data_IF_751024291710
#
_entry.id   IF_751024291710
#
_cell.length_a   1.000
_cell.length_b   1.000
_cell.length_c   1.000
_cell.angle_alpha   90.00
_cell.angle_beta   90.00
_cell.angle_gamma   90.00
#
_symmetry.space_group_name_H-M   'P 1'
#
loop_
_entity.id
_entity.type
_entity.pdbx_description
1 polymer ?
#
# COMPACT_ATOMS: atom_id res chain seq x y z
N UNK A 1 25.48 12.14 -0.85
CA UNK A 1 24.48 11.32 -0.95
C UNK A 1 23.13 12.70 -0.59
N UNK A 2 22.44 12.49 -1.56
CA UNK A 2 21.26 13.82 -1.71
C UNK A 2 20.33 13.42 -0.55
N UNK A 3 19.83 14.82 -0.46
CA UNK A 3 19.63 15.22 1.42
C UNK A 3 17.69 14.66 0.85
N UNK A 4 16.93 15.08 -0.19
CA UNK A 4 15.95 14.63 -0.86
C UNK A 4 15.40 13.11 -0.84
N UNK A 5 16.06 12.19 -1.75
CA UNK A 5 16.13 10.36 -1.27
C UNK A 5 15.80 10.31 0.08
N UNK A 6 17.23 10.47 0.72
CA UNK A 6 17.48 10.44 2.24
C UNK A 6 15.75 10.87 2.71
N UNK A 7 15.65 12.06 3.04
CA UNK A 7 14.01 12.80 3.64
C UNK A 7 13.12 11.63 2.99
N UNK A 8 12.48 11.44 1.67
CA UNK A 8 11.66 10.62 0.73
C UNK A 8 11.95 9.01 1.27
N UNK A 9 12.68 8.42 1.93
CA UNK A 9 13.02 7.14 2.02
C UNK A 9 12.43 7.04 3.67
N UNK A 10 12.85 8.26 4.58
CA UNK A 10 12.51 8.16 5.79
C UNK A 10 10.73 8.67 5.88
N UNK A 11 10.35 9.44 5.18
CA UNK A 11 8.89 9.29 5.12
C UNK A 11 8.27 8.46 5.01
N UNK A 12 8.85 7.65 3.70
CA UNK A 12 7.85 6.02 3.27
C UNK A 12 8.02 5.76 4.48
N UNK A 13 9.47 5.17 5.23
CA UNK A 13 9.50 4.36 6.44
C UNK A 13 8.51 4.63 7.61
N UNK A 14 8.39 6.05 7.57
CA UNK A 14 7.57 6.21 8.71
C UNK A 14 6.06 5.99 8.63
N UNK A 15 5.44 5.81 7.07
CA UNK A 15 4.43 6.23 6.95
C UNK A 15 3.77 4.06 6.89
N UNK A 16 5.04 3.10 6.91
CA UNK A 16 4.57 1.48 6.71
C UNK A 16 3.91 0.96 8.13
N UNK A 17 4.57 1.82 9.12
CA UNK A 17 4.23 1.43 10.39
C UNK A 17 2.40 1.71 10.75
N UNK A 18 2.21 2.99 9.97
CA UNK A 18 0.83 3.71 10.36
C UNK A 18 -0.27 2.41 9.70
N UNK A 19 0.73 2.41 8.29
CA UNK A 19 -0.38 1.53 7.54
C UNK A 19 -0.84 0.12 8.11
N UNK A 20 0.54 -0.57 9.24
CA UNK A 20 0.45 -1.89 8.84
C UNK A 20 -0.93 -1.61 10.91
N UNK A 21 -0.66 -0.71 11.12
CA UNK A 21 -1.39 -0.61 12.22
C UNK A 21 -3.15 -0.26 11.65
N UNK A 22 -3.21 0.33 10.58
CA UNK A 22 -4.64 0.12 9.85
C UNK A 22 -4.88 -1.20 9.64
N UNK A 23 -4.09 -2.23 8.83
CA UNK A 23 -4.71 -3.64 8.45
C UNK A 23 -4.64 -4.27 10.10
N UNK A 24 -3.95 -4.32 11.27
CA UNK A 24 -4.37 -4.90 12.66
C UNK A 24 -5.15 -4.39 12.86
N UNK A 25 -6.03 -2.95 12.71
CA UNK A 25 -7.12 -2.92 13.36
C UNK A 25 -8.36 -2.93 12.41
N UNK A 26 -8.26 -3.37 11.17
CA UNK A 26 -9.10 -3.51 10.32
C UNK A 26 -9.75 -5.60 10.41
N UNK A 27 -8.83 -6.21 10.63
CA UNK A 27 -8.48 -7.61 10.96
C UNK A 27 -9.40 -7.53 12.60
N UNK A 28 -8.91 -7.05 13.58
CA UNK A 28 -9.67 -7.16 15.10
C UNK A 28 -10.98 -6.91 14.61
N UNK A 29 -11.54 -6.13 14.20
CA UNK A 29 -12.77 -5.35 13.78
C UNK A 29 -13.53 -6.25 13.26
N UNK A 30 -13.13 -7.12 12.24
CA UNK A 30 -13.50 -7.89 11.21
C UNK A 30 -14.08 -9.68 12.55
N UNK A 31 -12.79 -9.94 13.16
CA UNK A 31 -12.82 -11.19 13.96
C UNK A 31 -13.86 -10.99 15.02
N UNK A 32 -14.14 -9.43 15.52
CA UNK A 32 -15.36 -9.22 16.52
C UNK A 32 -16.26 -9.03 15.75
N UNK A 33 -16.68 -8.31 14.87
CA UNK A 33 -18.03 -8.59 13.64
C UNK A 33 -18.47 -9.95 14.08
N UNK A 34 -17.52 -11.37 13.56
CA UNK A 34 -17.87 -11.96 13.68
C UNK A 34 -18.50 -12.83 14.66
N UNK A 35 -17.66 -12.48 15.79
CA UNK A 35 -17.75 -13.14 16.99
C UNK A 35 -19.15 -12.71 17.56
N UNK A 36 -19.34 -11.56 17.57
CA UNK A 36 -20.77 -11.03 18.22
C UNK A 36 -21.54 -10.63 17.49
N UNK A 37 -21.53 -11.49 15.56
CA UNK A 37 -22.91 -10.86 15.27
C UNK A 37 -22.98 -9.04 14.97
N UNK A 38 -22.38 -8.52 15.57
CA UNK A 38 -22.51 -7.21 15.46
C UNK A 38 -22.15 -6.25 14.06
N UNK A 39 -22.83 -6.08 13.47
CA UNK A 39 -22.70 -5.20 11.90
C UNK A 39 -21.74 -4.08 12.69
N UNK A 40 -22.41 -3.54 13.85
CA UNK A 40 -21.21 -1.95 13.86
C UNK A 40 -20.32 -1.93 13.30
N UNK A 41 -19.70 -2.93 13.83
CA UNK A 41 -17.82 -3.24 13.48
C UNK A 41 -17.64 -3.47 12.25
N UNK A 42 -18.52 -3.57 11.31
CA UNK A 42 -18.15 -3.22 10.01
C UNK A 42 -17.30 -1.83 9.48
N UNK A 43 -18.62 -1.04 9.87
CA UNK A 43 -18.32 0.22 9.34
C UNK A 43 -16.68 0.19 10.16
N UNK A 44 -16.39 0.07 10.97
CA UNK A 44 -14.90 0.40 11.26
C UNK A 44 -13.91 -0.49 10.44
N UNK A 45 -14.10 -1.59 10.17
CA UNK A 45 -13.59 -2.67 9.30
C UNK A 45 -13.00 -1.57 7.94
N UNK A 46 -13.96 -0.99 7.14
CA UNK A 46 -13.94 -0.24 5.89
C UNK A 46 -13.21 1.17 5.88
N UNK A 47 -13.72 1.55 6.99
CA UNK A 47 -12.79 2.76 7.74
C UNK A 47 -11.39 2.65 7.98
N UNK A 48 -11.16 1.60 8.24
CA UNK A 48 -9.36 1.30 8.29
C UNK A 48 -9.02 0.77 6.81
N UNK A 49 -9.79 -0.17 6.06
CA UNK A 49 -9.28 -0.12 4.50
C UNK A 49 -9.52 1.04 3.75
N UNK A 50 -9.96 1.97 3.98
CA UNK A 50 -10.23 2.95 2.91
C UNK A 50 -9.08 3.84 3.31
N UNK A 51 -8.62 3.96 4.61
CA UNK A 51 -7.31 4.51 5.12
C UNK A 51 -6.43 3.95 4.61
N UNK A 52 -5.69 2.64 4.98
CA UNK A 52 -5.00 1.59 3.99
C UNK A 52 -4.44 1.96 2.81
N UNK A 53 -5.49 2.28 2.02
CA UNK A 53 -5.25 2.26 0.68
C UNK A 53 -5.00 4.00 0.17
N UNK A 54 -5.68 4.70 1.02
CA UNK A 54 -5.56 6.27 0.46
C UNK A 54 -3.67 6.49 1.47
N UNK A 55 -3.36 5.61 1.91
CA UNK A 55 -2.19 5.86 2.54
C UNK A 55 -1.05 4.87 1.66
N UNK A 56 -1.42 4.26 1.05
CA UNK A 56 -0.44 3.58 -0.16
C UNK A 56 -0.43 4.37 -1.13
N UNK A 57 -1.51 4.95 -1.66
CA UNK A 57 -1.75 6.08 -2.86
C UNK A 57 -0.88 7.28 -2.49
N UNK A 58 -0.74 7.60 -1.41
CA UNK A 58 -0.25 8.77 -1.12
C UNK A 58 1.63 8.82 -0.72
N UNK A 59 1.71 7.29 -0.49
CA UNK A 59 3.24 6.95 -0.59
C UNK A 59 3.50 6.87 -2.07
N UNK A 60 2.94 6.21 -3.40
CA UNK A 60 3.44 6.17 -4.53
C UNK A 60 2.93 7.95 -5.31
N UNK A 61 2.05 8.59 -4.87
CA UNK A 61 2.13 9.63 -5.45
C UNK A 61 3.70 10.31 -4.64
N UNK A 62 4.02 10.67 -3.90
CA UNK A 62 5.01 10.94 -2.74
C UNK A 62 6.25 10.45 -3.83
N UNK A 63 6.35 9.04 -3.85
CA UNK A 63 7.38 8.56 -5.15
C UNK A 63 7.90 9.43 -6.22
N UNK A 64 6.52 9.04 -7.15
CA UNK A 64 6.41 10.25 -8.19
C UNK A 64 6.56 11.81 -8.17
N UNK A 65 6.46 12.44 -7.32
CA UNK A 65 6.44 13.85 -7.04
C UNK A 65 8.34 13.80 -6.89
N UNK A 66 8.87 13.01 -5.88
CA UNK A 66 10.44 13.35 -5.71
C UNK A 66 11.34 12.47 -6.37
N UNK A 67 10.86 11.50 -7.01
CA UNK A 67 11.69 10.77 -7.85
C UNK A 67 11.73 11.43 -9.28
N UNK A 68 10.72 12.20 -10.20
CA UNK A 68 10.54 12.45 -11.44
C UNK A 68 10.76 13.53 -11.66
N UNK A 69 10.36 14.63 -10.52
CA UNK A 69 10.51 15.89 -10.83
C UNK A 69 11.40 16.53 -10.48
N UNK A 70 13.29 16.26 -10.17
CA UNK A 70 14.27 16.43 -9.67
C UNK A 70 15.57 16.37 -10.79
N UNK A 71 15.74 17.17 -11.98
CA UNK A 71 17.10 17.66 -12.78
C UNK A 71 17.80 16.26 -12.68
N UNK A 72 16.83 15.08 -14.09
CA UNK A 72 17.36 14.25 -14.06
C UNK A 72 18.87 14.33 -14.95
N UNK A 73 19.92 13.87 -13.79
CA UNK A 73 21.19 13.47 -14.02
C UNK A 73 21.61 12.29 -14.59
N UNK A 74 22.52 12.31 -15.22
CA UNK A 74 22.46 10.66 -16.00
C UNK A 74 22.74 9.52 -14.61
N UNK A 75 23.71 10.03 -13.91
CA UNK A 75 24.30 9.51 -13.27
C UNK A 75 23.28 8.46 -12.04
N UNK A 76 21.92 9.84 -11.97
CA UNK A 76 21.01 9.37 -10.61
C UNK A 76 20.09 7.85 -11.47
N UNK A 77 19.93 8.60 -12.88
CA UNK A 77 19.08 7.51 -13.69
C UNK A 77 19.37 6.57 -13.51
N UNK A 78 20.70 6.36 -13.64
CA UNK A 78 21.54 5.23 -13.80
C UNK A 78 21.61 3.90 -12.47
N UNK A 79 21.51 4.66 -11.36
CA UNK A 79 21.24 4.47 -10.12
C UNK A 79 19.88 3.61 -10.09
N UNK A 80 18.64 4.62 -10.15
CA UNK A 80 17.33 4.18 -9.88
C UNK A 80 17.15 2.99 -11.46
N UNK A 81 17.47 2.99 -12.16
CA UNK A 81 17.19 2.05 -13.17
C UNK A 81 18.22 0.55 -12.81
N UNK A 82 18.98 0.79 -12.03
CA UNK A 82 20.35 -0.33 -11.60
C UNK A 82 19.28 -1.20 -10.44
N UNK A 83 18.32 -0.72 -9.95
CA UNK A 83 17.55 -1.52 -8.88
C UNK A 83 15.98 -1.64 -9.57
N UNK A 84 15.71 -0.98 -10.51
CA UNK A 84 14.12 -0.51 -10.98
C UNK A 84 13.61 -2.43 -11.43
N UNK A 85 14.07 -3.72 -11.59
CA UNK A 85 13.58 -4.64 -12.38
C UNK A 85 13.17 -5.45 -10.99
N UNK A 86 14.19 -5.37 -9.79
CA UNK A 86 13.53 -5.43 -8.26
C UNK A 86 12.71 -5.09 -8.18
N UNK A 87 12.42 -3.87 -7.76
CA UNK A 87 11.39 -3.03 -7.59
C UNK A 87 9.93 -3.43 -7.78
N UNK A 88 10.31 -3.53 -9.26
CA UNK A 88 9.50 -3.81 -10.47
C UNK A 88 8.41 -5.51 -10.56
N UNK A 89 9.11 -6.59 -10.13
CA UNK A 89 8.96 -7.51 -9.67
C UNK A 89 8.39 -7.56 -8.24
N UNK A 90 8.81 -6.83 -7.27
CA UNK A 90 8.30 -6.57 -6.07
C UNK A 90 6.51 -6.21 -5.70
N UNK A 91 6.54 -4.76 -6.35
CA UNK A 91 5.14 -4.43 -7.00
C UNK A 91 4.50 -5.24 -7.93
N UNK A 92 4.68 -6.02 -8.47
CA UNK A 92 4.39 -6.65 -9.37
C UNK A 92 3.33 -7.77 -8.89
N UNK A 93 4.31 -8.72 -7.95
CA UNK A 93 4.05 -9.96 -7.03
C UNK A 93 2.58 -9.52 -5.82
N UNK A 94 3.31 -7.92 -5.41
CA UNK A 94 1.56 -7.28 -4.61
C UNK A 94 0.46 -7.31 -5.40
N UNK A 95 0.41 -6.42 -6.60
CA UNK A 95 -0.38 -6.08 -7.35
C UNK A 95 -0.97 -7.43 -8.00
N UNK A 96 -0.57 -9.01 -8.15
CA UNK A 96 -1.39 -10.13 -9.06
C UNK A 96 -1.84 -10.70 -8.03
N UNK A 97 -1.14 -10.80 -6.17
CA UNK A 97 -2.18 -11.19 -5.00
C UNK A 97 -3.18 -10.70 -4.56
N UNK A 98 -3.20 -9.31 -5.09
CA UNK A 98 -4.42 -8.47 -4.86
C UNK A 98 -5.68 -9.00 -6.37
N UNK A 99 -4.83 -8.86 -7.17
CA UNK A 99 -5.98 -9.53 -8.11
C UNK A 99 -6.68 -11.00 -7.81
N UNK A 100 -5.77 -11.54 -8.07
CA UNK A 100 -6.15 -13.35 -7.21
C UNK A 100 -7.15 -12.44 -6.09
N UNK A 101 -7.40 -12.14 -4.81
CA UNK A 101 -8.10 -12.29 -3.97
C UNK A 101 -9.79 -11.23 -4.12
N UNK A 102 -9.16 -10.34 -5.59
CA UNK A 102 -10.67 -9.63 -6.05
C UNK A 102 -11.78 -10.68 -6.81
N UNK A 103 -10.48 -11.75 -7.42
CA UNK A 103 -10.97 -12.97 -8.88
C UNK A 103 -11.58 -13.54 -7.54
N UNK A 104 -11.69 -14.05 -5.92
CA UNK A 104 -11.84 -15.14 -5.94
C UNK A 104 -13.46 -14.29 -4.96
N UNK A 105 -13.16 -13.29 -4.65
CA UNK A 105 -14.23 -12.29 -4.48
C UNK A 105 -15.64 -11.93 -5.28
N UNK A 106 -15.17 -11.93 -6.45
CA UNK A 106 -16.38 -11.92 -7.43
C UNK A 106 -16.98 -12.97 -8.04
N UNK A 107 -16.19 -14.46 -7.47
CA UNK A 107 -16.87 -15.68 -7.72
C UNK A 107 -17.72 -15.95 -6.60
N UNK A 108 -17.58 -15.83 -5.11
CA UNK A 108 -18.76 -15.83 -4.29
C UNK A 108 -19.68 -14.77 -4.47
N UNK A 109 -19.76 -13.28 -5.20
CA UNK A 109 -21.20 -13.22 -4.89
C UNK A 109 -21.78 -13.46 -6.34
N UNK A 110 -21.29 -14.42 -7.06
CA UNK A 110 -21.95 -15.04 -7.91
C UNK A 110 -22.90 -16.37 -7.45
N UNK A 111 -22.77 -16.98 -6.53
CA UNK A 111 -23.44 -17.97 -6.31
C UNK A 111 -24.40 -17.51 -4.74
N UNK A 112 -24.95 -16.78 -4.79
CA UNK A 112 -26.39 -16.23 -3.97
C UNK A 112 -27.28 -15.44 -4.78
#
# INVERSE_FOLDING_TARGET
MNAEYAALAGRIRQSLPDLARLVGRAELLMDKARRSGDSDYLDGVALNLHGFYAGVERIFEDIARNVYTFNLRPGRIQELVAGLRDCYQAVQDDLLALCSILEQLSVEDGEL
#
